data_IF_717501335103
#
_entry.id   IF_717501335103
#
_cell.length_a   1.000
_cell.length_b   1.000
_cell.length_c   1.000
_cell.angle_alpha   90.00
_cell.angle_beta   90.00
_cell.angle_gamma   90.00
#
_symmetry.space_group_name_H-M   'P 1'
#
loop_
_entity.id
_entity.type
_entity.pdbx_description
1 polymer ?
#
# COMPACT_ATOMS: atom_id res chain seq x y z
N UNK A 1 -23.64 -43.46 -10.79
CA UNK A 1 -22.91 -42.89 -10.79
C UNK A 1 -21.78 -43.21 -9.53
N UNK A 2 -20.12 -43.30 -10.24
CA UNK A 2 -19.29 -43.63 -9.32
C UNK A 2 -18.33 -42.22 -9.55
N UNK A 3 -18.21 -41.44 -7.78
CA UNK A 3 -17.43 -40.35 -8.19
C UNK A 3 -16.02 -40.81 -7.66
N UNK A 4 -14.80 -40.21 -8.43
CA UNK A 4 -13.27 -40.21 -8.46
C UNK A 4 -12.93 -39.31 -7.33
N UNK A 5 -13.32 -38.06 -7.57
CA UNK A 5 -12.38 -37.12 -7.09
C UNK A 5 -13.75 -35.94 -7.33
N UNK A 6 -14.14 -35.04 -5.62
CA UNK A 6 -15.18 -34.34 -5.24
C UNK A 6 -14.74 -32.86 -4.53
N UNK A 7 -14.64 -32.36 -4.68
CA UNK A 7 -13.95 -30.90 -4.06
C UNK A 7 -15.34 -29.60 -4.40
N UNK A 8 -15.26 -28.78 -3.65
CA UNK A 8 -16.14 -27.81 -3.64
C UNK A 8 -16.37 -27.04 -5.41
N UNK A 9 -15.25 -26.85 -6.05
CA UNK A 9 -15.26 -26.74 -7.46
C UNK A 9 -14.87 -27.29 -8.43
N UNK A 10 -14.55 -28.90 -8.04
CA UNK A 10 -13.91 -29.89 -8.65
C UNK A 10 -15.06 -31.28 -8.44
N UNK A 11 -15.42 -31.77 -9.23
CA UNK A 11 -16.58 -32.75 -9.39
C UNK A 11 -16.16 -33.96 -10.44
N UNK A 12 -15.75 -34.92 -10.60
CA UNK A 12 -15.43 -36.05 -10.88
C UNK A 12 -16.24 -37.92 -10.89
N UNK A 13 -16.58 -37.96 -11.91
CA UNK A 13 -17.11 -39.43 -11.47
C UNK A 13 -17.59 -39.79 -13.09
N UNK A 14 -17.48 -41.22 -13.11
CA UNK A 14 -17.77 -42.03 -14.00
C UNK A 14 -19.66 -42.25 -13.96
N UNK A 15 -19.93 -42.42 -15.54
CA UNK A 15 -21.29 -42.84 -15.28
C UNK A 15 -21.67 -43.96 -16.52
N UNK A 16 -22.21 -44.93 -16.30
CA UNK A 16 -22.76 -46.12 -17.20
C UNK A 16 -24.18 -45.94 -17.24
N UNK A 17 -24.14 -45.70 -18.91
CA UNK A 17 -25.65 -45.26 -19.19
C UNK A 17 -25.94 -46.84 -20.73
N UNK A 18 -27.22 -46.92 -20.90
CA UNK A 18 -27.52 -48.45 -21.49
C UNK A 18 -28.02 -48.07 -23.03
N UNK A 19 -28.30 -46.96 -22.74
CA UNK A 19 -28.90 -46.48 -24.20
C UNK A 19 -28.58 -44.21 -24.22
N UNK A 20 -28.91 -43.74 -24.86
CA UNK A 20 -29.29 -42.29 -25.12
C UNK A 20 -30.21 -41.74 -23.85
N UNK A 21 -29.55 -41.57 -22.71
CA UNK A 21 -30.00 -41.16 -21.80
C UNK A 21 -29.87 -39.68 -21.11
N UNK A 22 -30.73 -39.08 -20.14
CA UNK A 22 -30.49 -37.57 -20.53
C UNK A 22 -29.57 -38.31 -18.32
N UNK A 23 -28.44 -37.95 -18.16
CA UNK A 23 -27.83 -37.62 -16.62
C UNK A 23 -28.08 -36.70 -16.06
N UNK A 24 -28.84 -36.05 -14.99
CA UNK A 24 -28.73 -35.07 -14.09
C UNK A 24 -28.25 -34.99 -13.21
N UNK A 25 -28.00 -34.21 -12.05
CA UNK A 25 -27.59 -33.45 -11.17
C UNK A 25 -28.11 -32.97 -10.09
N UNK A 26 -28.15 -32.92 -8.98
CA UNK A 26 -28.74 -32.14 -8.18
C UNK A 26 -27.96 -30.87 -7.67
N UNK A 27 -26.88 -30.88 -8.57
CA UNK A 27 -26.40 -29.45 -8.68
C UNK A 27 -27.04 -28.36 -8.99
N UNK A 28 -27.02 -26.63 -8.71
CA UNK A 28 -27.97 -25.92 -9.83
C UNK A 28 -26.92 -25.29 -10.95
N UNK A 29 -27.79 -24.97 -12.18
CA UNK A 29 -27.05 -24.56 -13.15
C UNK A 29 -26.69 -23.40 -12.49
N UNK A 30 -25.51 -23.06 -12.97
CA UNK A 30 -24.53 -21.63 -12.90
C UNK A 30 -23.69 -21.28 -13.77
N UNK A 31 -24.07 -19.88 -14.26
CA UNK A 31 -22.46 -20.00 -15.75
C UNK A 31 -21.06 -20.41 -15.62
N UNK A 32 -20.95 -20.17 -14.42
CA UNK A 32 -19.32 -20.34 -14.14
C UNK A 32 -19.52 -22.44 -14.19
N UNK A 33 -20.24 -22.88 -14.79
CA UNK A 33 -20.07 -24.56 -14.29
C UNK A 33 -19.40 -24.55 -15.88
N UNK A 34 -18.10 -25.85 -16.05
CA UNK A 34 -17.56 -25.83 -17.32
C UNK A 34 -17.51 -27.47 -17.30
N UNK A 35 -18.35 -28.05 -18.06
CA UNK A 35 -18.64 -29.56 -18.03
C UNK A 35 -18.23 -30.05 -19.03
N UNK A 36 -17.44 -31.40 -19.20
CA UNK A 36 -16.73 -31.90 -19.83
C UNK A 36 -17.31 -33.55 -19.65
N UNK A 37 -17.41 -34.43 -20.47
CA UNK A 37 -17.91 -35.83 -20.90
C UNK A 37 -16.93 -36.22 -22.24
N UNK A 38 -15.87 -37.28 -21.40
CA UNK A 38 -14.87 -38.24 -22.03
C UNK A 38 -13.71 -36.80 -22.26
N UNK A 39 -14.03 -35.80 -21.87
CA UNK A 39 -12.19 -35.11 -22.13
C UNK A 39 -12.75 -33.67 -23.40
N UNK A 40 -14.28 -33.76 -23.72
CA UNK A 40 -14.98 -32.76 -24.78
C UNK A 40 -15.60 -32.20 -23.69
N UNK A 41 -15.68 -30.62 -24.22
CA UNK A 41 -16.68 -30.00 -23.39
C UNK A 41 -17.71 -29.68 -24.34
N UNK A 42 -19.18 -30.00 -23.02
CA UNK A 42 -20.79 -30.07 -23.39
C UNK A 42 -21.10 -28.95 -22.91
N UNK A 43 -22.43 -28.43 -23.56
CA UNK A 43 -23.18 -27.61 -23.01
C UNK A 43 -24.01 -28.55 -22.15
N UNK A 44 -24.40 -27.72 -21.46
CA UNK A 44 -25.32 -28.49 -20.09
C UNK A 44 -26.89 -28.16 -20.33
N UNK A 45 -27.78 -28.67 -20.06
CA UNK A 45 -29.61 -29.22 -20.21
C UNK A 45 -29.99 -28.50 -19.01
N UNK A 46 -30.62 -27.33 -19.27
CA UNK A 46 -30.79 -26.79 -18.11
C UNK A 46 -32.45 -27.42 -17.90
N UNK A 47 -32.38 -28.56 -16.75
CA UNK A 47 -34.00 -28.79 -16.19
C UNK A 47 -34.80 -28.43 -15.36
N UNK A 48 -35.65 -28.01 -15.17
CA UNK A 48 -36.65 -27.24 -14.65
C UNK A 48 -36.14 -25.69 -14.83
N UNK A 49 -35.14 -25.25 -15.23
CA UNK A 49 -34.59 -24.25 -15.03
C UNK A 49 -33.50 -23.82 -13.59
N UNK A 50 -33.33 -24.73 -13.35
CA UNK A 50 -32.58 -24.99 -12.16
C UNK A 50 -31.19 -26.50 -11.82
N UNK A 51 -31.73 -27.08 -12.69
CA UNK A 51 -30.49 -28.46 -12.38
C UNK A 51 -29.78 -28.62 -13.49
N UNK A 52 -28.65 -28.95 -13.72
CA UNK A 52 -28.06 -29.66 -14.58
C UNK A 52 -28.24 -30.86 -15.12
N UNK A 53 -28.69 -30.94 -16.73
CA UNK A 53 -28.11 -31.79 -17.33
C UNK A 53 -27.46 -32.61 -18.15
N UNK A 54 -27.32 -33.60 -18.57
CA UNK A 54 -26.33 -33.79 -19.68
C UNK A 54 -26.33 -34.62 -20.38
N UNK A 55 -26.75 -34.90 -22.00
CA UNK A 55 -26.66 -35.87 -23.11
C UNK A 55 -25.39 -37.63 -22.88
N UNK A 56 -25.64 -38.11 -22.66
CA UNK A 56 -24.72 -39.56 -22.89
C UNK A 56 -25.37 -39.84 -23.16
N UNK A 57 -24.67 -40.73 -24.69
CA UNK A 57 -24.66 -41.71 -25.46
C UNK A 57 -24.79 -43.32 -24.91
N UNK A 58 -25.10 -44.29 -25.60
CA UNK A 58 -24.71 -45.77 -24.66
C UNK A 58 -22.98 -46.11 -24.61
N UNK A 59 -22.92 -46.32 -23.64
CA UNK A 59 -21.31 -46.79 -23.28
C UNK A 59 -21.40 -46.23 -21.75
N UNK A 60 -19.89 -46.07 -21.02
CA UNK A 60 -18.84 -45.82 -20.13
C UNK A 60 -18.50 -44.20 -19.75
N UNK A 61 -19.07 -43.09 -19.40
CA UNK A 61 -18.96 -41.83 -20.07
C UNK A 61 -18.00 -41.54 -18.55
N UNK A 62 -16.58 -40.69 -18.91
CA UNK A 62 -16.16 -39.96 -17.66
C UNK A 62 -17.00 -38.65 -17.50
N UNK A 63 -17.64 -38.00 -16.31
CA UNK A 63 -18.18 -36.41 -16.46
C UNK A 63 -16.77 -35.97 -15.66
N UNK A 64 -16.81 -34.42 -15.85
CA UNK A 64 -15.98 -33.83 -14.98
C UNK A 64 -16.27 -32.36 -14.77
N UNK A 65 -16.63 -31.83 -14.05
CA UNK A 65 -16.97 -30.70 -13.94
C UNK A 65 -16.56 -29.59 -12.71
N UNK A 66 -16.14 -28.53 -13.33
CA UNK A 66 -15.27 -27.30 -13.10
C UNK A 66 -15.59 -26.47 -12.50
N UNK A 67 -15.89 -25.62 -11.60
CA UNK A 67 -16.96 -24.54 -11.37
C UNK A 67 -15.71 -23.24 -11.70
N UNK A 68 -16.05 -21.98 -12.22
CA UNK A 68 -15.28 -21.06 -12.18
C UNK A 68 -15.95 -19.77 -12.35
N UNK A 69 -15.82 -19.01 -10.99
CA UNK A 69 -17.20 -17.88 -10.64
C UNK A 69 -16.12 -16.66 -11.64
N UNK A 70 -17.66 -16.61 -12.48
CA UNK A 70 -17.40 -15.28 -13.79
C UNK A 70 -16.86 -14.53 -12.88
N UNK A 71 -17.88 -13.74 -12.13
CA UNK A 71 -18.01 -11.93 -10.99
C UNK A 71 -16.42 -12.09 -10.71
N UNK A 72 -15.34 -13.10 -10.21
CA UNK A 72 -13.73 -13.02 -9.62
C UNK A 72 -13.21 -12.41 -10.80
N UNK A 73 -13.35 -13.00 -12.31
CA UNK A 73 -12.39 -11.46 -12.90
C UNK A 73 -12.93 -10.30 -12.68
N UNK A 74 -14.17 -10.30 -13.15
CA UNK A 74 -14.69 -8.81 -12.76
C UNK A 74 -14.29 -7.96 -12.01
N UNK A 75 -14.35 -8.80 -10.74
CA UNK A 75 -13.82 -7.90 -9.27
C UNK A 75 -12.36 -7.72 -9.51
N UNK A 76 -11.87 -8.78 -9.74
CA UNK A 76 -10.25 -8.69 -10.10
C UNK A 76 -9.61 -7.14 -10.75
N UNK A 77 -10.66 -7.14 -11.83
CA UNK A 77 -10.07 -5.80 -12.92
C UNK A 77 -10.53 -4.60 -12.05
N UNK A 78 -12.06 -4.85 -11.32
CA UNK A 78 -12.37 -3.29 -10.53
C UNK A 78 -11.49 -2.90 -9.63
N UNK A 79 -11.11 -3.92 -8.96
CA UNK A 79 -10.03 -4.55 -7.33
C UNK A 79 -8.56 -3.63 -8.10
N UNK A 80 -7.70 -3.81 -9.18
CA UNK A 80 -6.67 -3.37 -9.82
C UNK A 80 -6.78 -1.71 -9.98
N UNK A 81 -8.18 -1.85 -10.94
CA UNK A 81 -8.19 -0.18 -11.36
C UNK A 81 -8.43 0.80 -9.88
N UNK A 82 -9.33 -0.12 -9.11
CA UNK A 82 -9.08 1.64 -7.37
C UNK A 82 -8.07 0.95 -7.44
N UNK A 83 -7.03 0.60 -7.04
CA UNK A 83 -5.95 0.42 -6.67
C UNK A 83 -4.82 1.33 -6.96
N UNK A 84 -4.83 1.31 -8.29
CA UNK A 84 -4.28 2.13 -9.31
C UNK A 84 -4.40 3.59 -9.47
N UNK A 85 -6.15 4.01 -9.08
CA UNK A 85 -6.63 5.47 -8.59
C UNK A 85 -6.03 5.91 -7.45
N UNK A 86 -6.25 4.71 -6.58
CA UNK A 86 -5.69 4.98 -4.96
C UNK A 86 -4.16 5.34 -4.73
N UNK A 87 -3.35 4.72 -5.39
CA UNK A 87 -2.21 5.01 -5.67
C UNK A 87 -1.56 6.49 -6.16
N UNK A 88 -2.39 6.61 -7.54
CA UNK A 88 -2.59 7.92 -7.89
C UNK A 88 -3.08 9.17 -7.36
N UNK A 89 -4.01 8.89 -6.53
CA UNK A 89 -4.27 9.78 -5.39
C UNK A 89 -3.21 10.50 -4.58
N UNK A 90 -2.87 8.93 -3.98
CA UNK A 90 -2.07 9.01 -2.70
C UNK A 90 -0.57 10.17 -3.68
N UNK A 91 -0.14 9.61 -4.56
CA UNK A 91 0.89 10.72 -5.28
C UNK A 91 0.74 12.58 -5.74
N UNK A 92 -0.47 12.43 -6.52
CA UNK A 92 -0.97 14.12 -6.16
C UNK A 92 -1.20 14.69 -5.08
N UNK A 93 -1.82 14.05 -3.80
CA UNK A 93 -1.32 14.82 -2.97
C UNK A 93 -0.23 14.87 -2.07
N UNK A 94 0.90 13.95 -2.31
CA UNK A 94 2.28 14.08 -1.50
C UNK A 94 2.65 15.51 -2.53
N UNK A 95 2.61 15.47 -3.74
CA UNK A 95 2.98 16.79 -4.87
C UNK A 95 2.07 17.95 -4.61
N UNK A 96 1.50 18.39 -4.33
CA UNK A 96 0.75 19.38 -3.95
C UNK A 96 0.60 19.85 -2.57
N UNK A 97 0.80 18.82 -1.54
CA UNK A 97 1.51 19.49 -0.18
C UNK A 97 2.95 19.89 -0.45
N UNK A 98 4.13 19.36 -1.03
CA UNK A 98 5.06 19.72 -1.35
C UNK A 98 5.25 20.99 -2.20
N UNK A 99 4.42 21.19 -2.93
CA UNK A 99 4.56 22.79 -3.81
C UNK A 99 3.56 23.56 -2.49
N UNK A 100 2.57 23.43 -1.69
CA UNK A 100 2.16 24.34 -0.75
C UNK A 100 3.36 24.59 0.56
N UNK A 101 3.81 23.53 0.51
CA UNK A 101 5.31 24.09 1.69
C UNK A 101 6.18 24.88 1.19
N UNK A 102 6.67 24.70 -0.34
CA UNK A 102 7.73 25.53 -0.72
C UNK A 102 7.01 27.30 -0.93
N UNK A 103 6.02 27.03 -1.61
CA UNK A 103 5.38 28.26 -1.63
C UNK A 103 4.85 29.07 -0.44
N UNK A 104 4.87 28.74 0.40
CA UNK A 104 4.88 29.51 1.87
C UNK A 104 5.85 29.98 2.43
N UNK A 105 7.06 29.24 2.17
CA UNK A 105 8.36 29.54 3.06
C UNK A 105 8.98 30.88 1.94
N UNK A 106 8.49 30.27 0.42
CA UNK A 106 8.42 31.45 -0.45
C UNK A 106 8.27 32.93 -0.46
N UNK A 107 6.49 32.79 0.32
CA UNK A 107 6.20 34.03 0.83
C UNK A 107 6.28 34.79 1.79
N UNK A 108 7.30 34.13 2.80
CA UNK A 108 7.62 34.93 4.60
C UNK A 108 9.67 35.46 3.76
N UNK A 109 10.17 35.13 2.73
CA UNK A 109 11.41 35.34 2.68
C UNK A 109 11.09 36.65 2.16
N UNK A 110 9.95 36.53 0.90
CA UNK A 110 9.68 37.84 0.50
C UNK A 110 9.22 39.37 1.33
N UNK A 111 8.41 39.12 2.05
CA UNK A 111 7.49 39.81 3.20
C UNK A 111 8.68 40.57 4.17
N UNK A 112 9.68 39.83 4.25
CA UNK A 112 10.83 40.27 4.89
C UNK A 112 12.02 40.85 4.28
N UNK A 113 12.42 40.44 2.94
CA UNK A 113 13.17 41.24 2.17
C UNK A 113 12.54 42.64 2.06
N UNK A 114 10.94 42.87 1.52
CA UNK A 114 10.60 44.25 0.98
C UNK A 114 10.57 44.46 2.82
N UNK A 115 10.62 44.50 3.71
CA UNK A 115 10.39 45.08 5.12
C UNK A 115 12.40 45.59 5.03
N UNK A 116 13.21 44.95 5.01
CA UNK A 116 14.39 45.21 5.14
C UNK A 116 14.82 46.31 4.58
N UNK A 117 14.42 46.98 3.13
CA UNK A 117 14.84 47.85 2.01
C UNK A 117 14.24 49.04 2.61
N UNK A 118 13.67 49.12 3.38
CA UNK A 118 13.21 50.78 3.87
C UNK A 118 13.32 51.66 4.75
N UNK A 119 14.33 50.84 5.75
CA UNK A 119 15.02 51.01 6.81
C UNK A 119 15.83 51.92 6.49
N UNK A 120 16.38 53.57 6.46
CA UNK A 120 17.73 53.93 6.06
C UNK A 120 18.92 53.69 7.33
N UNK A 121 19.70 53.74 6.68
CA UNK A 121 21.03 53.38 7.66
C UNK A 121 21.36 53.98 8.68
N UNK A 122 20.53 53.71 10.02
CA UNK A 122 20.59 54.27 11.38
C UNK A 122 21.96 53.35 12.06
N UNK A 123 23.27 53.90 12.30
CA UNK A 123 24.35 53.50 13.05
C UNK A 123 25.37 52.68 12.10
N UNK A 124 25.28 51.25 13.06
CA UNK A 124 27.01 51.07 12.90
C UNK A 124 27.60 51.04 11.61
N UNK A 125 26.83 50.52 10.34
CA UNK A 125 26.93 51.18 9.03
C UNK A 125 27.06 52.38 8.18
N UNK A 126 26.90 53.39 9.22
CA UNK A 126 27.32 55.03 8.76
C UNK A 126 28.68 55.01 8.96
N UNK A 127 29.24 54.64 10.37
CA UNK A 127 30.64 53.74 11.09
C UNK A 127 31.15 52.82 10.26
N UNK A 128 30.84 52.39 9.70
CA UNK A 128 31.65 51.09 8.49
C UNK A 128 32.18 51.67 7.20
N UNK A 129 31.38 52.72 7.19
CA UNK A 129 31.62 53.44 5.54
C UNK A 129 33.30 54.29 6.16
N UNK A 130 33.19 55.17 7.33
CA UNK A 130 34.14 56.07 7.17
C UNK A 130 35.86 55.57 7.47
N UNK A 131 35.78 53.99 7.30
CA UNK A 131 37.12 53.19 8.01
C UNK A 131 37.79 52.82 6.74
N UNK A 132 36.79 52.46 5.86
CA UNK A 132 37.48 51.83 4.57
C UNK A 132 37.65 52.66 3.52
N UNK A 133 39.40 53.41 3.74
CA UNK A 133 39.65 53.94 2.59
C UNK A 133 39.75 53.38 0.99
N UNK A 134 39.34 54.76 0.15
CA UNK A 134 38.68 54.07 -1.35
C UNK A 134 40.29 53.71 -2.23
N UNK A 135 40.23 52.32 -1.95
CA UNK A 135 41.29 51.23 -3.21
C UNK A 135 41.10 49.96 -2.66
N UNK A 136 40.66 49.47 -1.64
CA UNK A 136 40.93 47.92 -1.38
C UNK A 136 40.32 47.16 -2.74
N UNK A 137 41.28 46.30 -3.30
CA UNK A 137 41.46 45.48 -4.78
C UNK A 137 40.87 43.88 -4.14
N UNK A 138 40.47 43.06 -5.22
CA UNK A 138 39.87 42.10 -5.05
C UNK A 138 41.20 40.85 -4.57
N UNK A 139 42.26 41.23 -4.74
CA UNK A 139 43.22 40.22 -3.97
C UNK A 139 43.41 40.35 -2.37
N UNK A 140 42.85 41.43 -1.43
CA UNK A 140 42.88 41.04 -0.41
C UNK A 140 41.95 40.90 0.09
N UNK A 141 40.52 40.53 -0.32
CA UNK A 141 39.95 39.99 0.31
C UNK A 141 39.88 38.27 0.14
N UNK A 142 40.51 37.75 -0.60
CA UNK A 142 40.61 36.31 -0.32
C UNK A 142 41.70 35.79 0.44
N UNK A 143 42.72 36.58 0.98
CA UNK A 143 43.62 36.66 1.93
C UNK A 143 42.72 36.74 3.28
N UNK A 144 41.73 37.16 3.57
CA UNK A 144 40.73 36.69 4.14
C UNK A 144 40.02 35.59 4.79
N UNK A 145 39.50 34.70 4.04
CA UNK A 145 39.21 33.61 3.77
C UNK A 145 40.00 32.26 4.13
N UNK A 146 40.52 32.83 5.09
CA UNK A 146 41.34 31.54 6.09
C UNK A 146 39.98 31.04 6.75
N UNK A 147 38.93 30.59 6.81
CA UNK A 147 37.85 29.76 7.16
C UNK A 147 38.89 28.61 8.40
N UNK A 148 38.63 28.71 9.53
CA UNK A 148 39.59 28.12 10.61
C UNK A 148 38.30 26.90 10.70
N UNK A 149 38.93 25.70 10.69
CA UNK A 149 38.60 24.14 10.05
C UNK A 149 37.54 23.89 11.43
N UNK A 150 37.14 24.65 12.32
CA UNK A 150 36.22 24.30 13.05
C UNK A 150 35.06 24.60 13.18
N UNK A 151 34.13 24.37 11.48
CA UNK A 151 32.86 24.82 11.11
C UNK A 151 32.87 23.09 10.38
N UNK A 152 33.95 22.19 9.95
CA UNK A 152 34.00 21.31 9.46
C UNK A 152 33.72 19.90 10.37
N UNK A 153 33.07 20.47 12.17
CA UNK A 153 33.51 19.28 12.65
C UNK A 153 31.94 19.31 13.09
N UNK A 154 30.62 19.92 12.67
CA UNK A 154 29.61 19.65 13.17
C UNK A 154 28.19 19.38 12.07
N UNK A 155 28.86 18.66 10.70
CA UNK A 155 27.81 18.11 10.04
C UNK A 155 27.55 16.53 11.13
N UNK A 156 26.18 17.03 11.57
CA UNK A 156 25.87 15.27 12.30
C UNK A 156 25.19 14.58 11.10
N UNK A 157 25.70 13.44 11.49
CA UNK A 157 25.81 11.93 10.09
C UNK A 157 24.21 11.97 9.84
N UNK A 158 23.39 12.09 9.23
CA UNK A 158 22.19 11.34 8.65
C UNK A 158 21.34 10.19 9.22
N UNK A 159 22.69 9.19 9.35
CA UNK A 159 22.31 7.98 9.73
C UNK A 159 22.38 7.60 11.47
N UNK A 160 22.86 8.66 12.13
CA UNK A 160 22.94 8.91 13.43
C UNK A 160 21.21 9.40 14.00
N UNK A 161 20.80 10.19 12.77
CA UNK A 161 19.33 10.62 13.70
C UNK A 161 18.17 9.95 13.30
N UNK A 162 18.55 8.59 12.50
CA UNK A 162 17.56 7.70 12.11
C UNK A 162 17.67 6.27 13.00
N UNK A 163 18.90 6.09 13.41
CA UNK A 163 19.19 4.84 14.45
C UNK A 163 18.61 5.68 15.71
N UNK A 164 19.11 6.67 16.42
CA UNK A 164 18.53 7.41 17.49
C UNK A 164 16.65 7.15 17.38
N UNK A 165 16.00 7.74 16.31
CA UNK A 165 14.53 7.56 15.92
C UNK A 165 14.29 5.83 16.65
N UNK A 166 14.93 5.34 16.02
CA UNK A 166 14.97 3.70 15.91
C UNK A 166 15.00 2.68 17.43
N UNK A 167 15.84 4.01 18.11
CA UNK A 167 16.21 3.40 19.45
C UNK A 167 14.85 3.82 20.30
N UNK A 168 14.59 5.09 20.03
CA UNK A 168 13.17 6.10 21.01
C UNK A 168 12.08 5.04 20.72
N UNK A 169 11.69 4.67 19.00
CA UNK A 169 10.86 4.05 19.43
C UNK A 169 10.13 2.66 19.90
N UNK A 170 11.46 1.79 20.07
CA UNK A 170 11.89 0.65 20.39
C UNK A 170 12.02 0.78 22.05
N UNK A 171 12.10 1.73 22.86
CA UNK A 171 11.92 2.20 24.26
C UNK A 171 10.89 2.52 24.98
N UNK A 172 10.39 3.25 23.88
CA UNK A 172 8.92 3.45 23.75
C UNK A 172 8.29 2.03 23.83
N UNK A 173 8.11 1.30 22.91
CA UNK A 173 7.95 0.07 23.12
C UNK A 173 7.90 -0.87 23.98
N UNK A 174 9.03 -1.09 24.84
CA UNK A 174 9.23 -1.32 26.10
C UNK A 174 8.50 -1.26 26.88
N UNK A 175 8.48 0.00 27.11
CA UNK A 175 7.36 0.99 27.93
C UNK A 175 6.15 0.66 28.00
N UNK A 176 5.74 0.31 26.97
CA UNK A 176 3.94 0.13 26.69
C UNK A 176 3.82 -1.51 27.17
N UNK A 177 4.79 -2.15 26.64
CA UNK A 177 4.40 -3.80 27.15
C UNK A 177 5.15 -4.07 28.69
N UNK A 178 5.52 -3.08 29.17
CA UNK A 178 5.63 -3.46 30.74
C UNK A 178 4.38 -2.73 31.23
N UNK A 179 3.83 -1.06 31.02
CA UNK A 179 2.61 -1.32 31.46
C UNK A 179 1.35 -1.97 30.97
N UNK A 180 1.56 -2.43 30.00
CA UNK A 180 0.45 -3.57 30.11
C UNK A 180 0.36 -4.99 30.45
N UNK A 181 1.48 -5.40 30.97
CA UNK A 181 1.81 -6.47 32.19
C UNK A 181 1.62 -5.94 33.77
N UNK A 182 1.57 -4.70 33.60
CA UNK A 182 1.49 -4.75 35.46
C UNK A 182 -0.12 -4.13 35.49
N UNK A 183 -0.81 -3.52 34.12
CA UNK A 183 -2.26 -3.95 34.23
C UNK A 183 -3.02 -5.04 34.21
N UNK A 184 -2.22 -5.96 33.45
CA UNK A 184 -3.03 -7.73 33.69
C UNK A 184 -1.98 -8.43 35.05
N UNK A 185 -1.17 -8.14 35.34
CA UNK A 185 -1.13 -8.68 36.95
C UNK A 185 -1.84 -8.18 37.81
N UNK A 186 -2.66 -6.65 37.73
CA UNK A 186 -3.61 -5.61 38.60
C UNK A 186 -4.55 -6.46 38.65
N UNK A 187 -5.57 -6.74 37.24
CA UNK A 187 -6.91 -7.40 37.32
C UNK A 187 -6.37 -8.86 37.86
N UNK A 188 -5.51 -9.19 37.77
CA UNK A 188 -5.32 -11.34 38.75
C UNK A 188 -5.58 -10.87 40.07
N UNK A 189 -4.55 -9.97 40.16
CA UNK A 189 -4.68 -9.53 42.35
C UNK A 189 -6.18 -8.61 42.98
N UNK A 190 -7.04 -8.63 41.87
CA UNK A 190 -8.28 -7.83 42.30
C UNK A 190 -9.50 -9.26 41.98
N UNK A 191 -9.74 -10.52 42.04
CA UNK A 191 -9.86 -11.75 42.20
C UNK A 191 -10.04 -12.59 43.42
N UNK A 192 -9.23 -12.37 44.02
CA UNK A 192 -9.11 -12.93 45.21
C UNK A 192 -9.41 -12.30 46.27
N UNK A 193 -9.68 -11.35 46.55
CA UNK A 193 -10.97 -10.78 47.90
C UNK A 193 -12.32 -10.84 47.74
N UNK A 194 -12.72 -12.09 47.80
CA UNK A 194 -14.38 -11.98 48.12
C UNK A 194 -14.30 -13.39 49.06
#
# INVERSE_FOLDING_TARGET
MDITEFTDTHIKGTVKVGATELVYTSINYDEGWEITVDGERVEPIVLGGALIGIDAAPGTHTIEMTYKPKGFMIGAIVSAGTLVAFIAALIIIRIVKKKRYAKMLGAENTETAESALKDEPTGIDALMAQDLGENATVEDAEKLLDVPDEYEANKQDPTETLNRADEILNTQKINIQEILSQLEKNDINSEDDE
#
